data_IF_002667653830
#
_entry.id   IF_002667653830
#
_cell.length_a   1.000
_cell.length_b   1.000
_cell.length_c   1.000
_cell.angle_alpha   90.00
_cell.angle_beta   90.00
_cell.angle_gamma   90.00
#
_symmetry.space_group_name_H-M   'P 1'
#
loop_
_entity.id
_entity.type
_entity.pdbx_description
1 polymer ?
#
# COMPACT_ATOMS: atom_id res chain seq x y z
N UNK A 1 -1.39 30.71 -8.21
CA UNK A 1 -1.18 29.93 -6.75
C UNK A 1 -0.40 29.32 -7.09
N UNK A 2 0.89 28.78 -6.11
CA UNK A 2 2.28 28.13 -6.32
C UNK A 2 2.40 26.99 -5.10
N UNK A 3 2.12 25.78 -5.36
CA UNK A 3 2.39 25.19 -4.39
C UNK A 3 3.74 24.19 -4.20
N UNK A 4 4.05 23.72 -3.14
CA UNK A 4 5.23 22.17 -2.99
C UNK A 4 4.48 21.45 -2.70
N UNK A 5 5.47 20.47 -3.33
CA UNK A 5 4.91 18.75 -2.41
C UNK A 5 6.19 18.03 -3.03
N UNK A 6 6.30 17.52 -1.36
CA UNK A 6 7.06 16.84 -0.91
C UNK A 6 7.04 15.32 -0.88
N UNK A 7 7.91 14.32 -1.54
CA UNK A 7 8.35 13.58 -1.84
C UNK A 7 7.06 12.72 -2.95
N UNK A 8 7.96 12.93 -4.93
CA UNK A 8 7.19 12.60 -5.69
C UNK A 8 7.38 10.90 -5.96
N UNK A 9 7.19 10.12 -4.54
CA UNK A 9 6.00 8.73 -4.63
C UNK A 9 4.93 8.67 -5.63
N UNK A 10 4.54 7.16 -5.27
CA UNK A 10 3.17 6.61 -5.62
C UNK A 10 1.93 7.63 -4.84
N UNK A 11 2.12 8.93 -3.75
CA UNK A 11 1.36 9.60 -3.50
C UNK A 11 1.37 11.00 -3.96
N UNK A 12 2.80 11.85 -3.56
CA UNK A 12 3.23 12.95 -4.18
C UNK A 12 3.14 13.51 -5.65
N UNK A 13 3.25 12.22 -6.57
CA UNK A 13 3.51 12.51 -7.76
C UNK A 13 1.82 12.64 -8.35
N UNK A 14 0.89 11.48 -8.19
CA UNK A 14 -0.29 11.16 -8.53
C UNK A 14 -1.02 12.60 -8.01
N UNK A 15 -0.80 13.56 -6.64
CA UNK A 15 -1.92 14.56 -6.28
C UNK A 15 -0.86 15.46 -6.90
N UNK A 16 0.39 15.85 -7.36
CA UNK A 16 0.92 16.88 -7.84
C UNK A 16 0.07 17.19 -9.41
N UNK A 17 0.14 16.07 -10.32
CA UNK A 17 -0.81 16.21 -11.33
C UNK A 17 -2.20 16.45 -11.12
N UNK A 18 -2.69 16.01 -10.35
CA UNK A 18 -3.96 16.57 -10.30
C UNK A 18 -3.83 18.12 -9.80
N UNK A 19 -3.09 18.67 -8.69
CA UNK A 19 -3.07 20.30 -8.92
C UNK A 19 -2.84 20.81 -10.34
N UNK A 20 -1.86 20.28 -10.86
CA UNK A 20 -1.54 20.79 -12.05
C UNK A 20 -2.50 20.76 -13.39
N UNK A 21 -3.12 19.76 -13.19
CA UNK A 21 -4.46 19.58 -14.39
C UNK A 21 -5.71 20.72 -13.96
N UNK A 22 -5.66 21.48 -12.44
CA UNK A 22 -6.51 22.22 -12.02
C UNK A 22 -5.88 23.85 -11.74
N UNK A 23 -5.14 24.46 -12.59
CA UNK A 23 -4.43 25.69 -13.10
C UNK A 23 -3.58 25.74 -12.02
N UNK A 24 -3.27 25.45 -11.38
CA UNK A 24 -2.39 24.71 -9.98
C UNK A 24 -0.82 25.05 -10.50
N UNK A 25 -0.12 25.79 -10.22
CA UNK A 25 1.48 25.68 -10.29
C UNK A 25 2.14 25.25 -9.15
N UNK A 26 2.78 23.36 -9.75
CA UNK A 26 3.28 22.59 -8.76
C UNK A 26 4.78 22.72 -8.93
N UNK A 27 5.38 22.80 -7.75
CA UNK A 27 6.93 22.26 -7.57
C UNK A 27 7.21 21.15 -6.71
N UNK A 28 7.37 19.94 -7.60
CA UNK A 28 7.69 18.75 -6.40
C UNK A 28 9.49 18.77 -6.33
N UNK A 29 9.29 18.67 -5.13
CA UNK A 29 10.22 18.67 -3.59
C UNK A 29 10.64 17.13 -3.66
N UNK A 30 12.30 16.65 -4.13
CA UNK A 30 12.34 15.33 -3.46
C UNK A 30 14.15 14.73 -3.52
N UNK A 31 14.47 14.21 -2.89
CA UNK A 31 15.70 14.15 -2.36
C UNK A 31 16.59 13.74 -3.39
N UNK A 32 15.61 12.49 -4.40
CA UNK A 32 16.40 11.91 -5.53
C UNK A 32 16.53 12.68 -6.90
N UNK A 33 17.81 12.49 -6.51
CA UNK A 33 18.31 13.26 -8.37
C UNK A 33 17.54 13.15 -9.37
N UNK A 34 17.65 11.63 -9.56
CA UNK A 34 16.99 10.87 -10.85
C UNK A 34 15.70 10.82 -10.96
N UNK A 35 14.83 10.73 -10.12
CA UNK A 35 13.22 11.28 -10.26
C UNK A 35 13.06 12.48 -10.95
N UNK A 36 13.54 13.02 -9.71
CA UNK A 36 13.98 15.01 -10.35
C UNK A 36 13.93 15.23 -11.59
N UNK A 37 15.25 14.52 -12.59
CA UNK A 37 15.34 14.75 -13.80
C UNK A 37 14.90 14.01 -15.09
N UNK A 38 14.35 12.79 -14.26
CA UNK A 38 13.24 11.81 -15.05
C UNK A 38 11.79 13.08 -15.55
N UNK A 39 11.43 13.62 -13.98
CA UNK A 39 10.14 14.16 -14.19
C UNK A 39 10.13 15.69 -15.54
N UNK A 40 11.59 16.26 -14.54
CA UNK A 40 11.52 17.55 -15.86
C UNK A 40 11.96 17.18 -17.16
N UNK A 41 12.02 15.83 -17.34
CA UNK A 41 11.73 15.50 -19.24
C UNK A 41 10.77 14.54 -19.33
N UNK A 42 9.47 14.73 -18.65
CA UNK A 42 8.27 14.33 -19.26
C UNK A 42 8.50 13.00 -19.40
N UNK A 43 9.11 12.00 -18.12
CA UNK A 43 9.04 10.91 -18.24
C UNK A 43 8.69 10.56 -16.89
N UNK A 44 7.98 9.16 -16.60
CA UNK A 44 7.30 9.03 -15.30
C UNK A 44 8.50 7.50 -15.14
N UNK A 45 8.58 6.96 -13.66
CA UNK A 45 9.03 5.69 -13.20
C UNK A 45 8.28 5.30 -12.51
N UNK A 46 6.82 5.87 -12.40
CA UNK A 46 5.76 4.66 -12.10
C UNK A 46 4.38 4.76 -13.18
N UNK A 47 4.66 3.16 -13.28
CA UNK A 47 4.12 2.21 -14.34
C UNK A 47 2.76 2.96 -14.89
N UNK A 48 1.61 3.14 -13.83
CA UNK A 48 0.15 3.50 -13.68
C UNK A 48 0.12 4.78 -13.89
N UNK A 49 0.93 5.84 -14.02
CA UNK A 49 1.24 7.20 -14.18
C UNK A 49 1.80 7.17 -15.90
N UNK A 50 1.22 7.39 -16.97
CA UNK A 50 1.85 7.91 -18.49
C UNK A 50 2.35 8.81 -18.03
N UNK A 51 3.35 8.80 -19.32
CA UNK A 51 4.80 9.68 -19.35
C UNK A 51 4.14 10.76 -19.78
N UNK A 52 2.91 10.66 -20.57
CA UNK A 52 2.30 11.88 -21.56
C UNK A 52 1.50 13.00 -20.34
N UNK A 53 1.01 12.30 -19.00
CA UNK A 53 0.57 13.10 -18.10
C UNK A 53 1.55 14.24 -17.89
N UNK A 54 2.51 13.58 -17.59
CA UNK A 54 3.93 14.77 -16.94
C UNK A 54 4.18 15.31 -18.01
N UNK A 55 4.43 14.95 -19.03
CA UNK A 55 4.93 15.87 -19.82
C UNK A 55 4.06 17.26 -20.71
N UNK A 56 2.72 17.05 -20.59
CA UNK A 56 1.83 17.99 -20.98
C UNK A 56 1.68 19.27 -19.60
N UNK A 57 2.27 18.47 -18.03
CA UNK A 57 2.27 19.54 -17.33
C UNK A 57 3.52 20.09 -17.25
N UNK A 58 4.42 19.50 -17.67
CA UNK A 58 5.83 20.34 -17.70
C UNK A 58 5.54 21.42 -18.66
N UNK A 59 5.60 20.74 -20.22
CA UNK A 59 5.42 22.06 -20.81
C UNK A 59 4.46 23.52 -21.07
N UNK A 60 3.52 22.75 -20.39
CA UNK A 60 2.50 24.09 -19.71
C UNK A 60 2.94 24.99 -18.53
N UNK A 61 3.87 23.86 -18.19
CA UNK A 61 4.90 25.37 -17.19
C UNK A 61 4.12 24.94 -15.67
N UNK A 62 3.27 24.03 -15.70
CA UNK A 62 2.20 24.05 -14.61
C UNK A 62 2.81 22.57 -13.19
N UNK A 63 4.31 21.84 -13.90
CA UNK A 63 4.50 21.39 -12.87
C UNK A 63 6.18 21.33 -13.09
N UNK A 64 7.02 21.36 -11.86
CA UNK A 64 8.48 21.25 -12.44
C UNK A 64 8.94 20.33 -10.82
N UNK A 65 10.18 20.02 -10.92
CA UNK A 65 10.78 19.33 -10.01
C UNK A 65 12.18 19.57 -9.61
N UNK A 66 12.23 19.76 -7.96
CA UNK A 66 13.69 19.99 -7.78
C UNK A 66 14.35 19.47 -6.26
N UNK A 67 15.71 19.37 -6.51
CA UNK A 67 15.66 18.84 -5.31
C UNK A 67 16.26 20.25 -3.83
N UNK A 68 16.13 21.19 -3.84
CA UNK A 68 16.07 22.51 -3.65
C UNK A 68 15.28 22.98 -3.05
N UNK A 69 15.55 22.38 -1.42
CA UNK A 69 14.08 22.98 -0.63
C UNK A 69 13.73 24.69 0.13
N UNK A 70 15.20 24.86 -0.61
CA UNK A 70 14.94 26.27 -0.39
C UNK A 70 14.04 27.43 -1.10
N UNK A 71 13.27 26.46 -2.52
CA UNK A 71 12.56 26.43 -2.91
C UNK A 71 11.18 26.92 -2.70
N UNK A 72 10.87 26.32 -1.43
CA UNK A 72 9.35 26.18 -0.73
C UNK A 72 9.24 27.86 -0.44
N UNK A 73 10.14 28.80 -0.59
CA UNK A 73 10.05 29.81 -0.26
C UNK A 73 8.81 30.62 -1.49
N UNK A 74 8.67 30.36 -2.16
CA UNK A 74 8.48 30.45 -3.94
C UNK A 74 6.81 30.17 -3.78
N UNK A 75 6.34 29.34 -2.85
CA UNK A 75 5.04 28.55 -3.03
C UNK A 75 4.26 29.72 -2.24
N UNK A 76 2.87 29.12 -1.86
CA UNK A 76 1.92 29.24 -0.89
C UNK A 76 1.40 28.26 0.30
N UNK A 77 1.66 26.77 -0.50
CA UNK A 77 1.53 26.01 0.41
C UNK A 77 2.81 25.08 -0.02
N UNK A 78 2.68 24.10 1.12
CA UNK A 78 3.37 22.76 0.97
C UNK A 78 3.02 21.77 1.74
N UNK A 79 2.92 20.39 0.62
CA UNK A 79 1.91 19.33 1.41
C UNK A 79 3.13 18.09 0.99
N UNK A 80 3.14 17.75 2.26
CA UNK A 80 4.53 17.03 2.50
C UNK A 80 4.03 15.06 2.65
N UNK A 81 4.40 14.69 1.44
CA UNK A 81 4.34 13.46 1.30
C UNK A 81 5.38 12.36 1.10
N UNK A 82 6.01 12.15 2.50
CA UNK A 82 6.96 11.50 2.56
C UNK A 82 6.72 9.96 2.72
N UNK A 83 7.64 8.75 2.92
CA UNK A 83 7.36 7.53 3.50
C UNK A 83 7.54 7.40 4.96
N UNK A 84 6.56 6.66 5.57
CA UNK A 84 6.66 6.53 6.99
C UNK A 84 6.83 4.93 7.82
N UNK A 85 7.97 4.23 7.17
CA UNK A 85 8.03 2.95 7.75
C UNK A 85 7.63 2.07 8.74
N UNK A 86 7.54 1.10 9.30
CA UNK A 86 8.19 0.70 10.96
C UNK A 86 9.50 0.30 10.76
N UNK A 87 9.96 0.57 11.93
CA UNK A 87 10.92 0.09 12.59
C UNK A 87 11.01 -1.66 12.32
N UNK A 88 12.62 -2.08 12.81
CA UNK A 88 12.33 -3.81 13.64
C UNK A 88 11.53 -4.26 14.10
N UNK A 89 11.12 -3.26 15.46
CA UNK A 89 10.36 -3.74 16.28
C UNK A 89 9.21 -3.27 16.17
N UNK A 90 8.62 -2.76 14.95
CA UNK A 90 7.49 -2.37 14.72
C UNK A 90 6.45 -0.95 15.37
N UNK A 91 7.60 -0.30 15.56
CA UNK A 91 7.73 1.18 15.80
C UNK A 91 7.51 1.92 14.91
N UNK A 92 6.53 3.27 14.80
CA UNK A 92 6.57 4.22 14.11
C UNK A 92 8.07 4.77 13.35
N UNK A 93 8.36 4.93 12.10
CA UNK A 93 9.89 5.82 12.22
C UNK A 93 8.99 6.96 11.22
N UNK A 94 8.95 8.49 12.24
CA UNK A 94 8.55 9.26 11.70
C UNK A 94 10.02 10.04 10.86
N UNK A 95 11.33 9.59 11.40
CA UNK A 95 12.27 10.35 10.49
C UNK A 95 12.52 11.36 9.66
N UNK A 96 11.87 10.95 8.19
CA UNK A 96 11.15 11.38 6.90
C UNK A 96 10.22 12.18 7.13
N UNK A 97 9.55 12.66 8.20
CA UNK A 97 8.63 13.96 8.35
C UNK A 97 9.63 14.81 9.03
N UNK A 98 10.16 14.75 10.25
CA UNK A 98 10.96 15.46 10.98
C UNK A 98 12.22 16.08 9.81
N UNK A 99 13.11 15.49 9.35
CA UNK A 99 14.06 15.59 8.81
C UNK A 99 13.40 16.62 7.49
N UNK A 100 11.98 16.32 7.06
CA UNK A 100 11.80 17.33 5.67
C UNK A 100 11.13 18.39 6.49
N UNK A 101 10.76 18.34 8.01
CA UNK A 101 10.01 19.50 8.52
C UNK A 101 11.08 20.34 9.24
N UNK A 102 12.19 20.01 9.04
CA UNK A 102 14.03 20.78 9.57
C UNK A 102 14.42 21.68 8.08
N UNK A 103 13.92 20.62 7.17
CA UNK A 103 14.45 20.96 5.70
C UNK A 103 14.00 22.22 5.41
N UNK A 104 12.53 22.31 5.41
CA UNK A 104 11.46 23.43 5.55
C UNK A 104 11.25 24.45 6.30
N UNK A 105 11.66 24.11 7.59
CA UNK A 105 11.26 25.40 8.38
C UNK A 105 12.13 26.86 8.28
N UNK A 106 13.51 26.94 7.99
CA UNK A 106 14.11 27.90 7.19
C UNK A 106 13.18 28.62 6.16
N UNK A 107 12.47 28.06 5.34
CA UNK A 107 12.00 28.50 4.16
C UNK A 107 10.44 29.34 4.49
N UNK A 108 10.29 28.82 5.41
CA UNK A 108 8.79 29.11 5.69
C UNK A 108 8.39 30.43 5.80
N UNK A 109 7.02 31.16 5.09
CA UNK A 109 7.01 32.22 5.06
C UNK A 109 5.56 32.24 6.40
N UNK A 110 5.14 33.91 6.77
CA UNK A 110 3.95 34.63 7.15
C UNK A 110 2.83 34.05 6.39
N UNK A 111 1.57 33.35 6.72
CA UNK A 111 0.24 32.76 6.14
C UNK A 111 0.50 31.61 5.06
N UNK A 112 1.85 30.98 4.95
CA UNK A 112 1.98 29.81 4.01
C UNK A 112 1.27 28.70 5.03
N UNK A 113 0.63 27.86 3.91
CA UNK A 113 -0.02 26.54 4.82
C UNK A 113 1.01 25.68 4.83
N UNK A 114 1.58 24.58 5.59
CA UNK A 114 1.96 23.37 5.65
C UNK A 114 0.83 22.30 6.29
N UNK A 115 0.85 21.16 5.01
CA UNK A 115 -0.37 19.88 5.17
C UNK A 115 0.89 18.60 5.54
N UNK A 116 0.59 17.72 6.07
CA UNK A 116 1.12 16.47 6.26
C UNK A 116 -0.23 15.49 6.04
N UNK A 117 0.33 14.55 4.50
CA UNK A 117 -0.43 13.79 4.10
C UNK A 117 0.48 12.16 4.72
N UNK A 118 1.27 12.33 4.56
CA UNK A 118 2.10 10.87 5.54
C UNK A 118 0.81 10.49 6.56
N UNK A 119 1.03 9.01 5.93
CA UNK A 119 0.20 8.12 7.12
C UNK A 119 0.82 8.74 8.27
N UNK A 120 0.50 8.55 9.43
CA UNK A 120 1.21 8.75 11.11
C UNK A 120 -0.57 8.11 11.98
N UNK A 121 0.69 8.97 13.11
CA UNK A 121 -0.45 8.08 14.90
C UNK A 121 -1.38 9.82 15.15
N UNK A 122 -2.06 9.62 15.81
CA UNK A 122 -2.72 11.06 15.81
C UNK A 122 -1.81 11.62 16.64
N UNK A 123 -1.56 13.19 16.98
CA UNK A 123 -0.72 13.70 17.48
C UNK A 123 0.53 13.96 16.45
N UNK A 124 1.20 13.25 15.27
CA UNK A 124 2.30 13.68 14.69
C UNK A 124 2.51 14.90 14.06
N UNK A 125 1.29 15.50 13.41
CA UNK A 125 0.97 16.52 12.79
C UNK A 125 1.43 18.13 13.81
N UNK A 126 0.55 17.83 15.15
CA UNK A 126 0.30 19.08 15.77
C UNK A 126 1.46 19.10 17.26
N UNK A 127 2.08 17.87 17.38
CA UNK A 127 3.17 17.63 18.19
C UNK A 127 4.55 17.79 17.38
N UNK A 128 4.70 16.34 16.94
CA UNK A 128 6.30 16.43 16.50
C UNK A 128 6.51 17.51 15.15
N UNK A 129 5.74 17.20 14.10
CA UNK A 129 5.55 18.15 12.92
C UNK A 129 6.03 19.71 12.90
N UNK A 130 5.08 20.29 13.99
CA UNK A 130 5.04 21.64 14.66
C UNK A 130 5.78 21.63 15.48
N UNK A 131 6.70 21.24 16.30
CA UNK A 131 7.62 21.51 17.01
C UNK A 131 9.05 21.68 16.28
N UNK A 132 9.05 21.22 15.22
CA UNK A 132 10.46 20.91 14.39
C UNK A 132 9.97 22.82 13.93
N UNK A 133 9.14 22.73 12.70
CA UNK A 133 8.53 23.42 11.62
C UNK A 133 8.77 25.12 12.93
N UNK A 134 8.17 25.14 14.19
CA UNK A 134 7.75 26.16 15.00
C UNK A 134 9.64 26.73 15.42
N UNK A 135 10.68 25.46 16.03
CA UNK A 135 12.00 25.86 15.78
C UNK A 135 12.66 26.10 14.83
N UNK A 136 12.55 25.88 14.07
CA UNK A 136 13.55 25.94 12.78
C UNK A 136 13.02 27.54 12.47
N UNK A 137 11.52 27.81 11.98
CA UNK A 137 11.05 28.81 11.73
C UNK A 137 11.52 30.32 12.51
N UNK A 138 11.16 29.71 13.77
CA UNK A 138 10.75 31.31 14.62
C UNK A 138 9.47 31.87 14.57
N UNK A 139 8.70 30.97 13.92
CA UNK A 139 7.40 31.28 14.24
C UNK A 139 6.55 30.32 14.73
N UNK A 140 5.01 31.03 14.73
CA UNK A 140 3.94 29.86 15.60
C UNK A 140 3.38 29.59 14.87
N UNK A 141 2.86 28.40 14.35
CA UNK A 141 1.82 27.47 13.92
C UNK A 141 0.53 28.07 14.32
N UNK A 142 -0.57 27.94 13.52
CA UNK A 142 -2.09 28.33 13.27
C UNK A 142 -2.11 30.15 14.10
N UNK A 143 -0.91 31.02 13.91
CA UNK A 143 -0.68 32.48 13.79
C UNK A 143 0.23 32.88 13.17
N UNK A 144 1.67 32.68 12.70
CA UNK A 144 1.76 33.41 12.12
C UNK A 144 1.96 32.43 10.42
N UNK A 145 1.73 31.36 10.43
CA UNK A 145 1.51 30.15 9.22
C UNK A 145 0.43 28.99 9.89
N UNK A 146 -0.11 28.69 8.63
CA UNK A 146 -1.08 27.40 8.95
C UNK A 146 -0.69 25.84 8.64
N UNK A 147 -0.95 25.15 9.81
CA UNK A 147 -0.95 23.49 9.73
C UNK A 147 -2.15 22.83 9.65
N UNK A 148 -1.81 21.61 8.48
CA UNK A 148 -3.11 21.16 8.63
C UNK A 148 -2.46 19.81 8.49
N UNK A 149 -3.40 18.48 8.57
CA UNK A 149 -3.41 17.12 8.52
C UNK A 149 -4.24 16.88 7.53
N UNK A 150 -4.13 15.79 5.84
CA UNK A 150 -5.09 15.57 5.33
C UNK A 150 -4.67 13.75 4.45
N UNK A 151 -5.33 12.92 5.01
CA UNK A 151 -4.77 11.38 4.50
C UNK A 151 -4.92 11.17 2.87
N UNK A 152 -4.43 10.91 2.99
CA UNK A 152 -4.04 10.03 1.35
C UNK A 152 -5.16 8.64 1.64
N UNK A 153 -6.28 8.57 0.69
CA UNK A 153 -7.48 7.63 1.05
C UNK A 153 -7.35 6.34 -0.66
N UNK A 154 -6.02 6.97 -1.84
CA UNK A 154 -6.03 6.37 -3.07
C UNK A 154 -6.10 5.15 -3.10
N UNK A 155 -6.43 3.95 -3.71
CA UNK A 155 -6.11 2.65 -3.79
C UNK A 155 -5.72 2.47 -5.15
N UNK A 156 -4.46 2.68 -5.44
CA UNK A 156 -3.99 2.44 -6.86
C UNK A 156 -4.29 1.00 -7.54
N UNK A 157 -4.43 0.90 -8.83
CA UNK A 157 -4.54 0.03 -9.65
C UNK A 157 -6.24 -0.19 -9.65
N UNK A 158 -6.90 0.47 -8.72
CA UNK A 158 -8.57 0.88 -8.78
C UNK A 158 -8.73 1.80 -9.74
N UNK A 159 -9.73 1.74 -10.79
CA UNK A 159 -9.87 2.41 -12.01
C UNK A 159 -10.62 3.00 -11.42
N UNK A 160 -11.87 2.80 -10.05
CA UNK A 160 -12.73 3.67 -9.93
C UNK A 160 -12.09 4.85 -8.90
N UNK A 161 -10.77 4.29 -8.19
CA UNK A 161 -9.75 5.18 -7.09
C UNK A 161 -9.52 6.20 -7.83
N UNK A 162 -9.81 7.17 -8.14
CA UNK A 162 -9.28 8.79 -8.82
C UNK A 162 -9.34 9.56 -7.93
N UNK A 163 -7.66 9.99 -7.38
CA UNK A 163 -7.72 11.44 -6.52
C UNK A 163 -8.71 12.74 -6.44
N UNK A 164 -9.25 12.99 -8.01
CA UNK A 164 -9.78 13.90 -7.69
C UNK A 164 -11.63 13.47 -7.67
N UNK A 165 -11.94 12.11 -7.33
CA UNK A 165 -13.54 12.17 -6.62
C UNK A 165 -13.41 11.51 -5.62
N UNK A 166 -12.22 11.05 -5.09
CA UNK A 166 -12.56 10.66 -3.66
C UNK A 166 -12.63 11.41 -2.64
N UNK A 167 -14.14 11.18 -1.38
CA UNK A 167 -13.70 12.35 -0.63
C UNK A 167 -13.01 12.63 0.22
N UNK A 168 -12.04 13.85 0.27
CA UNK A 168 -10.80 14.26 0.90
C UNK A 168 -11.22 14.58 2.62
N UNK A 169 -10.54 13.83 3.54
CA UNK A 169 -10.80 14.66 4.98
C UNK A 169 -9.59 15.65 5.09
N UNK A 170 -9.99 16.46 5.66
CA UNK A 170 -9.06 17.23 6.39
C UNK A 170 -9.28 18.20 7.38
N UNK A 171 -8.14 18.03 8.27
CA UNK A 171 -8.39 18.71 9.92
C UNK A 171 -6.89 19.95 10.04
N UNK A 172 -7.38 20.90 10.31
CA UNK A 172 -6.43 21.95 10.51
C UNK A 172 -5.87 21.78 12.06
N UNK A 173 -4.75 22.69 12.43
CA UNK A 173 -4.35 22.95 14.07
C UNK A 173 -5.74 23.98 14.46
N UNK A 174 -6.12 24.52 13.92
CA UNK A 174 -6.58 25.62 14.02
C UNK A 174 -8.03 26.35 12.89
N UNK A 175 -9.39 27.01 12.94
CA UNK A 175 -10.10 26.79 12.08
C UNK A 175 -9.93 27.64 10.83
N UNK A 176 -8.71 28.71 11.27
CA UNK A 176 -7.92 29.34 9.85
C UNK A 176 -7.32 28.45 9.45
N UNK A 177 -6.26 27.46 9.90
CA UNK A 177 -5.59 26.22 9.22
C UNK A 177 -6.87 25.51 8.71
N UNK A 178 -7.81 25.05 8.84
CA UNK A 178 -8.54 24.62 8.22
C UNK A 178 -9.41 25.05 6.94
N UNK A 179 -9.38 26.39 7.25
CA UNK A 179 -10.21 26.83 6.08
C UNK A 179 -9.30 27.68 4.72
N UNK A 180 -8.09 27.62 5.26
CA UNK A 180 -6.87 27.93 4.49
C UNK A 180 -6.61 26.38 3.64
N UNK A 181 -6.59 25.38 4.51
CA UNK A 181 -6.26 24.16 3.77
C UNK A 181 -7.64 23.71 2.75
N UNK A 182 -8.37 24.04 2.71
CA UNK A 182 -9.99 23.76 2.34
C UNK A 182 -9.69 24.34 1.00
N UNK A 183 -9.24 25.76 0.80
CA UNK A 183 -8.92 26.81 -0.08
C UNK A 183 -8.24 25.91 -1.24
N UNK A 184 -6.98 25.71 -0.79
CA UNK A 184 -6.01 24.81 -1.67
C UNK A 184 -6.50 23.50 -2.37
N UNK A 185 -6.71 22.79 -0.81
CA UNK A 185 -7.70 21.42 -1.83
C UNK A 185 -8.99 21.77 -2.64
N UNK A 186 -9.81 22.22 -2.11
CA UNK A 186 -11.01 22.58 -2.87
C UNK A 186 -10.33 22.94 -4.84
N UNK A 187 -9.04 23.19 -5.61
CA UNK A 187 -9.24 23.70 -6.53
C UNK A 187 -8.56 22.70 -7.23
N UNK A 188 -8.48 21.04 -6.64
CA UNK A 188 -8.46 20.07 -7.14
C UNK A 188 -9.15 19.30 -6.79
N UNK A 189 -9.41 18.76 -5.67
CA UNK A 189 -10.75 17.59 -4.96
C UNK A 189 -11.80 18.13 -4.76
N UNK A 190 -13.01 17.48 -5.67
CA UNK A 190 -14.23 18.07 -5.50
C UNK A 190 -15.02 18.24 -4.64
N UNK A 191 -14.93 16.86 -3.42
CA UNK A 191 -15.52 16.42 -2.32
C UNK A 191 -14.11 17.07 -0.91
N UNK A 192 -14.98 17.91 -0.13
CA UNK A 192 -13.97 18.20 1.24
C UNK A 192 -14.56 17.72 2.40
N UNK A 193 -14.05 16.60 3.50
CA UNK A 193 -14.49 16.55 4.98
C UNK A 193 -14.05 16.89 5.16
N UNK A 194 -14.35 18.03 6.31
CA UNK A 194 -13.80 18.86 7.23
C UNK A 194 -13.80 17.91 8.46
N UNK A 195 -12.93 18.25 9.22
CA UNK A 195 -13.02 17.40 10.73
C UNK A 195 -11.87 18.47 11.95
N UNK A 196 -12.76 17.94 12.92
CA UNK A 196 -12.05 19.48 14.04
C UNK A 196 -10.67 19.26 14.17
N UNK A 197 -10.21 18.62 13.75
CA UNK A 197 -8.33 18.53 14.41
C UNK A 197 -7.66 17.81 13.03
N UNK A 198 -6.74 18.03 13.59
CA UNK A 198 -5.44 17.15 12.83
C UNK A 198 -5.57 16.12 13.25
N UNK A 199 -5.63 15.60 14.67
CA UNK A 199 -5.82 14.34 15.11
C UNK A 199 -6.94 13.57 14.35
N UNK A 200 -7.98 14.27 14.52
CA UNK A 200 -9.16 13.38 13.94
C UNK A 200 -9.17 12.97 12.35
N UNK A 201 -8.56 13.75 11.65
CA UNK A 201 -8.14 13.46 10.45
C UNK A 201 -6.96 11.84 10.15
N UNK A 202 -5.79 11.97 11.19
CA UNK A 202 -4.91 11.29 11.41
C UNK A 202 -5.58 10.05 12.12
N UNK A 203 -6.42 9.82 12.85
CA UNK A 203 -7.33 8.68 13.40
C UNK A 203 -8.06 8.99 11.76
N UNK A 204 -8.83 9.22 11.82
CA UNK A 204 -9.60 8.27 10.57
C UNK A 204 -9.37 7.81 9.39
N UNK A 205 -7.94 8.07 9.30
CA UNK A 205 -6.86 7.30 8.28
C UNK A 205 -6.58 5.48 8.56
N UNK A 206 -5.99 5.71 10.07
CA UNK A 206 -5.92 4.73 10.85
C UNK A 206 -6.81 3.77 11.21
N UNK A 207 -8.26 4.31 10.92
CA UNK A 207 -9.69 3.64 11.55
C UNK A 207 -9.79 2.81 10.43
N UNK A 208 -9.84 3.16 8.81
CA UNK A 208 -9.92 3.07 7.64
C UNK A 208 -9.20 1.72 7.44
N UNK A 209 -7.80 1.62 7.74
CA UNK A 209 -6.73 0.65 7.59
C UNK A 209 -7.26 -0.55 8.87
N UNK A 210 -7.13 0.30 10.14
CA UNK A 210 -7.95 -1.26 10.72
C UNK A 210 -8.82 -1.67 10.97
N UNK A 211 -10.15 -1.69 10.02
CA UNK A 211 -11.02 -1.80 9.67
C UNK A 211 -11.00 -3.06 9.05
N UNK A 212 -10.43 -2.78 7.57
CA UNK A 212 -9.58 -3.44 6.55
C UNK A 212 -8.97 -4.77 6.90
N UNK A 213 -7.58 -4.64 7.95
CA UNK A 213 -7.15 -5.41 8.77
C UNK A 213 -7.73 -6.98 9.73
N UNK A 214 -8.84 -5.79 10.61
CA UNK A 214 -9.58 -7.15 11.73
C UNK A 214 -10.35 -7.60 10.68
N UNK A 215 -10.88 -6.98 9.44
CA UNK A 215 -11.80 -7.80 9.02
C UNK A 215 -11.41 -9.11 7.96
N UNK A 216 -9.98 -8.71 7.31
CA UNK A 216 -9.60 -9.67 6.80
C UNK A 216 -9.08 -11.19 7.80
N UNK A 217 -8.30 -10.74 8.99
CA UNK A 217 -7.97 -11.26 10.22
C UNK A 217 -9.85 -12.41 10.32
N UNK A 218 -10.41 -11.71 10.30
CA UNK A 218 -11.53 -12.67 10.60
C UNK A 218 -12.20 -13.50 9.68
N UNK A 219 -12.33 -13.09 8.32
CA UNK A 219 -12.06 -14.13 6.96
C UNK A 219 -11.29 -15.18 6.83
N UNK A 220 -9.96 -14.75 7.14
CA UNK A 220 -8.68 -15.85 7.37
C UNK A 220 -8.84 -17.08 8.46
N UNK A 221 -9.61 -16.27 9.66
CA UNK A 221 -9.57 -17.26 10.86
C UNK A 221 -10.94 -18.41 10.30
N UNK A 222 -11.94 -17.52 9.62
CA UNK A 222 -12.95 -18.37 9.17
C UNK A 222 -12.35 -19.22 8.44
N UNK A 223 -12.05 -19.50 7.34
CA UNK A 223 -11.38 -19.92 6.30
C UNK A 223 -10.72 -21.08 7.34
N UNK A 224 -9.96 -21.05 8.11
CA UNK A 224 -9.38 -21.78 8.79
C UNK A 224 -10.59 -23.33 9.31
N UNK A 225 -11.42 -22.58 10.37
CA UNK A 225 -12.45 -22.77 11.28
C UNK A 225 -13.24 -23.89 9.89
N UNK A 226 -13.73 -23.08 8.81
CA UNK A 226 -14.62 -23.71 7.64
C UNK A 226 -13.93 -25.05 6.76
N UNK A 227 -12.63 -24.97 6.65
CA UNK A 227 -11.70 -25.83 6.25
C UNK A 227 -11.70 -27.19 7.29
N UNK A 228 -11.72 -27.24 8.42
CA UNK A 228 -11.75 -28.19 9.34
C UNK A 228 -13.31 -28.65 9.29
N UNK A 229 -14.54 -27.96 8.80
CA UNK A 229 -15.58 -28.53 8.92
C UNK A 229 -15.90 -29.10 7.66
N UNK A 230 -14.71 -28.57 6.47
CA UNK A 230 -15.43 -29.46 5.19
C UNK A 230 -16.46 -28.25 4.51
N UNK A 231 -17.07 -27.00 4.93
CA UNK A 231 -17.59 -25.30 4.29
C UNK A 231 -16.52 -25.02 3.42
N UNK A 232 -17.14 -24.84 1.84
CA UNK A 232 -16.01 -23.34 1.44
C UNK A 232 -16.17 -21.98 2.56
N UNK A 233 -15.57 -21.80 2.88
CA UNK A 233 -15.43 -20.23 3.01
C UNK A 233 -15.64 -18.90 2.36
N UNK A 234 -15.39 -19.35 0.74
CA UNK A 234 -15.88 -18.34 -0.73
C UNK A 234 -17.14 -18.42 -0.92
N UNK A 235 -17.54 -19.66 -0.84
CA UNK A 235 -19.18 -19.63 -1.41
C UNK A 235 -20.13 -19.42 0.37
N UNK A 236 -19.77 -19.35 1.45
CA UNK A 236 -20.50 -18.90 2.77
C UNK A 236 -19.97 -17.22 2.83
N UNK A 237 -18.98 -16.44 1.75
CA UNK A 237 -18.69 -15.23 2.10
C UNK A 237 -19.99 -14.81 0.89
N UNK A 238 -19.57 -15.36 -0.48
CA UNK A 238 -20.42 -15.34 -1.86
C UNK A 238 -22.17 -15.00 -1.25
N UNK A 239 -22.63 -16.01 -0.46
CA UNK A 239 -23.92 -15.99 0.13
C UNK A 239 -24.18 -15.01 0.90
N UNK A 240 -22.73 -14.50 2.12
CA UNK A 240 -23.28 -13.59 2.77
C UNK A 240 -23.42 -12.20 2.46
N UNK A 241 -22.53 -11.87 1.50
CA UNK A 241 -22.80 -10.70 0.63
C UNK A 241 -24.15 -10.35 0.50
N UNK A 242 -24.61 -10.62 -0.38
CA UNK A 242 -26.24 -10.94 -0.80
C UNK A 242 -26.81 -9.99 -0.01
N UNK A 243 -26.99 -10.28 1.27
CA UNK A 243 -27.36 -9.50 2.23
C UNK A 243 -27.06 -7.74 1.96
N UNK A 244 -28.45 -7.35 1.96
CA UNK A 244 -27.79 -5.54 1.85
C UNK A 244 -27.61 -4.95 2.27
N UNK A 245 -27.52 -5.24 3.80
CA UNK A 245 -26.99 -4.53 5.04
C UNK A 245 -26.61 -5.27 5.88
N UNK A 246 -25.62 -4.51 6.86
CA UNK A 246 -24.58 -4.74 7.88
C UNK A 246 -23.69 -5.96 7.65
N UNK A 247 -23.15 -6.26 6.55
CA UNK A 247 -21.69 -7.36 6.17
C UNK A 247 -21.62 -6.77 4.88
N UNK A 248 -20.37 -6.30 5.16
CA UNK A 248 -19.35 -5.89 3.53
C UNK A 248 -18.60 -7.37 3.36
N UNK A 249 -18.41 -7.55 2.68
CA UNK A 249 -17.09 -9.05 2.04
C UNK A 249 -15.97 -8.36 2.10
N UNK A 250 -14.97 -9.64 2.74
CA UNK A 250 -13.60 -10.06 2.62
C UNK A 250 -13.14 -10.98 2.17
N UNK A 251 -12.24 -11.14 1.45
CA UNK A 251 -12.08 -12.12 1.34
C UNK A 251 -10.74 -12.80 1.87
N UNK A 252 -10.31 -14.13 2.43
CA UNK A 252 -9.31 -14.85 2.85
C UNK A 252 -7.87 -14.44 1.98
N UNK A 253 -6.82 -14.45 2.14
CA UNK A 253 -5.28 -14.50 1.34
C UNK A 253 -4.63 -15.24 2.33
N UNK A 254 -3.39 -15.36 1.81
CA UNK A 254 -2.38 -16.27 2.02
C UNK A 254 -1.57 -15.07 3.14
N UNK A 255 -1.61 -14.48 3.29
CA UNK A 255 -1.19 -12.72 3.88
C UNK A 255 -1.75 -11.60 3.99
N UNK A 256 -0.97 -10.96 4.72
CA UNK A 256 -0.93 -9.11 4.37
C UNK A 256 -0.32 -8.66 3.12
N UNK A 257 -0.59 -8.10 2.28
CA UNK A 257 0.82 -7.06 1.57
C UNK A 257 0.73 -5.94 1.23
N UNK A 258 1.30 -4.89 0.35
CA UNK A 258 1.50 -3.56 0.63
C UNK A 258 1.79 -3.04 1.33
N UNK A 259 1.75 -1.34 1.42
CA UNK A 259 1.89 -0.59 2.62
C UNK A 259 1.30 -0.17 3.52
N UNK A 260 0.12 -0.13 3.25
CA UNK A 260 -0.57 0.17 4.48
C UNK A 260 -1.37 -0.58 5.56
N UNK A 261 -1.74 -1.61 4.89
CA UNK A 261 -2.56 -2.77 5.93
C UNK A 261 -1.82 -3.50 6.73
N UNK A 262 -0.54 -4.19 6.70
CA UNK A 262 0.38 -4.36 7.55
C UNK A 262 0.98 -3.67 8.32
N UNK A 263 1.03 -2.15 8.32
CA UNK A 263 1.60 -0.98 9.33
C UNK A 263 1.04 -0.06 9.62
N UNK A 264 0.13 0.71 9.31
CA UNK A 264 -0.60 1.41 9.53
C UNK A 264 -1.53 1.50 11.24
N UNK A 265 -2.06 0.10 11.16
CA UNK A 265 -2.98 -0.66 12.37
C UNK A 265 -2.03 -0.19 13.76
N UNK A 266 -0.41 -0.70 13.33
CA UNK A 266 0.80 -0.91 14.43
C UNK A 266 0.71 0.79 14.84
N UNK A 267 0.96 2.03 14.18
CA UNK A 267 1.03 3.33 14.72
C UNK A 267 -0.27 3.41 15.81
N UNK A 268 -1.53 3.24 15.48
CA UNK A 268 -2.10 3.10 16.83
C UNK A 268 -1.92 2.40 18.13
N UNK A 269 -1.43 1.30 17.40
CA UNK A 269 -1.02 0.44 19.03
C UNK A 269 0.43 0.68 19.40
N UNK A 270 1.29 1.27 18.99
CA UNK A 270 2.22 2.12 19.73
C UNK A 270 1.19 3.10 20.15
N UNK A 271 1.01 4.47 19.60
CA UNK A 271 0.55 5.40 20.30
C UNK A 271 -0.76 5.33 21.54
N UNK A 272 -1.26 3.71 21.50
CA UNK A 272 -1.91 3.98 22.48
C UNK A 272 -1.64 3.47 23.71
N UNK A 273 -0.37 2.99 23.97
CA UNK A 273 0.76 2.54 24.79
C UNK A 273 1.18 4.05 25.73
N UNK A 274 1.08 5.48 25.27
CA UNK A 274 1.04 6.49 25.51
C UNK A 274 0.01 6.70 26.85
N UNK A 275 -1.26 6.49 26.55
CA UNK A 275 -2.52 6.37 26.83
C UNK A 275 -2.79 5.46 27.95
N UNK A 276 -1.80 4.28 28.29
CA UNK A 276 -1.63 2.69 28.86
C UNK A 276 -3.46 2.40 28.34
N UNK A 277 -3.18 2.22 27.12
CA UNK A 277 -4.13 1.51 26.55
C UNK A 277 -3.72 0.54 25.56
N UNK A 278 -4.61 -1.21 25.60
CA UNK A 278 -4.35 -1.80 24.78
C UNK A 278 -4.99 -2.32 23.52
N UNK A 279 -4.72 -2.68 22.33
CA UNK A 279 -5.61 -2.56 21.23
C UNK A 279 -5.41 -3.74 20.96
N UNK A 280 -6.57 -4.30 21.36
CA UNK A 280 -6.40 -6.20 21.00
C UNK A 280 -7.23 -6.55 20.08
N UNK A 281 -8.18 -6.24 19.09
CA UNK A 281 -8.58 -6.03 18.06
C UNK A 281 -7.68 -6.20 17.35
N UNK A 282 -6.83 -5.03 17.19
CA UNK A 282 -5.34 -4.92 16.20
C UNK A 282 -4.14 -5.51 16.50
N UNK A 283 -3.98 -6.42 17.65
CA UNK A 283 -2.80 -6.95 18.00
C UNK A 283 -2.73 -8.21 17.38
N UNK A 284 -4.34 -8.73 17.90
CA UNK A 284 -4.89 -10.16 17.66
C UNK A 284 -5.04 -10.34 15.93
N UNK A 285 -5.76 -9.21 15.52
CA UNK A 285 -5.26 -9.98 13.51
C UNK A 285 -4.60 -9.14 13.16
N UNK A 286 -3.17 -8.64 13.83
CA UNK A 286 -1.87 -8.69 13.03
C UNK A 286 -1.60 -10.08 13.32
N UNK A 287 -1.54 -10.42 14.64
CA UNK A 287 -1.18 -12.61 14.67
C UNK A 287 -1.75 -12.97 13.93
N UNK A 288 -2.71 -13.33 13.78
CA UNK A 288 -4.19 -14.35 12.83
C UNK A 288 -3.02 -14.13 11.45
N UNK A 289 -3.14 -12.72 10.50
CA UNK A 289 -2.77 -12.26 9.73
C UNK A 289 -1.36 -12.73 9.00
N UNK A 290 -0.45 -12.68 10.08
CA UNK A 290 0.90 -13.07 9.75
C UNK A 290 1.30 -14.74 9.95
N UNK A 291 0.18 -15.12 10.58
CA UNK A 291 0.05 -16.52 10.46
C UNK A 291 -0.33 -17.61 9.19
N UNK A 292 -1.13 -16.45 8.98
CA UNK A 292 -1.35 -17.36 7.12
C UNK A 292 -0.16 -17.79 5.68
N UNK A 293 0.89 -17.23 6.12
CA UNK A 293 2.01 -17.79 5.18
C UNK A 293 1.98 -19.68 5.93
N UNK A 294 2.17 -19.69 6.92
CA UNK A 294 2.60 -21.17 7.56
C UNK A 294 1.40 -22.00 7.42
N UNK A 295 0.17 -21.40 7.62
CA UNK A 295 -1.47 -22.06 7.58
C UNK A 295 -1.05 -22.34 6.15
N UNK A 296 -0.89 -21.80 4.75
CA UNK A 296 -0.58 -22.28 3.41
C UNK A 296 0.77 -23.16 3.04
N UNK A 297 1.55 -23.13 3.75
CA UNK A 297 2.65 -23.82 3.77
C UNK A 297 2.57 -25.79 3.96
N UNK A 298 1.60 -25.43 5.13
CA UNK A 298 0.92 -26.27 5.73
C UNK A 298 0.13 -27.11 4.62
N UNK A 299 -0.76 -26.33 3.96
CA UNK A 299 -1.77 -26.93 3.16
C UNK A 299 -0.31 -27.50 1.88
N UNK A 300 0.36 -26.78 1.67
CA UNK A 300 1.28 -27.32 0.30
C UNK A 300 1.82 -28.43 0.43
N UNK A 301 2.22 -28.76 1.85
CA UNK A 301 2.83 -29.99 2.70
C UNK A 301 1.53 -31.29 2.05
N UNK A 302 0.68 -31.07 2.35
CA UNK A 302 -0.68 -31.63 2.47
C UNK A 302 -0.77 -32.49 1.25
N UNK A 303 -0.95 -31.10 0.50
CA UNK A 303 -1.10 -31.52 -1.43
C UNK A 303 0.26 -32.38 -1.55
N UNK A 304 1.23 -31.94 -1.65
CA UNK A 304 2.49 -32.91 -2.14
C UNK A 304 2.42 -34.02 -1.30
N UNK A 305 2.19 -34.25 -0.27
CA UNK A 305 1.71 -35.63 0.68
C UNK A 305 1.08 -36.24 0.19
N UNK A 306 0.19 -36.26 -0.56
CA UNK A 306 -0.89 -36.74 -1.30
C UNK A 306 -0.35 -37.06 -2.66
N UNK A 307 0.22 -37.02 -3.02
CA UNK A 307 0.89 -37.65 -4.18
C UNK A 307 2.21 -38.34 -3.91
N UNK A 308 2.52 -38.66 -2.87
CA UNK A 308 3.49 -39.44 -2.03
C UNK A 308 5.21 -38.57 -2.36
N UNK A 309 4.72 -37.22 -2.28
CA UNK A 309 6.03 -36.40 -2.70
C UNK A 309 6.48 -35.71 -1.17
N UNK A 310 7.80 -35.46 -0.85
CA UNK A 310 8.62 -34.38 0.35
C UNK A 310 8.34 -33.01 -0.62
N UNK A 311 7.77 -32.22 0.49
CA UNK A 311 8.36 -30.72 0.16
C UNK A 311 9.87 -30.05 -0.15
N UNK A 312 10.75 -31.04 0.87
CA UNK A 312 12.43 -30.71 0.40
C UNK A 312 12.40 -31.44 -0.94
N UNK A 313 13.09 -31.04 -1.60
CA UNK A 313 13.53 -31.05 -3.32
C UNK A 313 12.11 -30.90 -4.23
N UNK A 314 11.35 -30.80 -3.74
CA UNK A 314 10.13 -30.63 -4.68
C UNK A 314 10.62 -29.36 -5.43
N UNK A 315 9.94 -29.18 -6.67
CA UNK A 315 9.49 -28.12 -7.24
C UNK A 315 8.54 -26.75 -7.61
N UNK A 316 8.57 -26.29 -6.60
CA UNK A 316 7.06 -25.21 -6.23
C UNK A 316 7.08 -24.27 -7.50
N UNK A 317 6.52 -23.94 -8.39
CA UNK A 317 6.12 -22.38 -8.68
C UNK A 317 4.88 -21.40 -8.03
N UNK A 318 5.49 -20.37 -7.69
CA UNK A 318 4.66 -19.51 -7.02
C UNK A 318 3.91 -18.43 -7.72
N UNK A 319 2.52 -18.60 -8.14
CA UNK A 319 1.82 -17.88 -8.86
C UNK A 319 1.36 -16.66 -8.48
N UNK A 320 1.72 -15.29 -9.11
CA UNK A 320 1.61 -14.11 -8.91
C UNK A 320 2.31 -13.98 -7.83
N UNK A 321 3.62 -12.51 -8.23
CA UNK A 321 4.00 -11.78 -7.27
C UNK A 321 3.70 -10.38 -6.45
N UNK A 322 2.99 -9.92 -7.01
CA UNK A 322 2.63 -8.81 -6.89
C UNK A 322 1.05 -8.89 -5.70
N UNK A 323 1.40 -8.12 -4.76
CA UNK A 323 0.96 -7.86 -3.23
C UNK A 323 -0.91 -7.77 -3.83
N UNK A 324 -1.30 -7.68 -5.02
CA UNK A 324 -2.26 -7.38 -5.75
C UNK A 324 -3.01 -7.84 -6.60
N UNK A 325 -4.04 -8.03 -7.51
CA UNK A 325 -4.10 -8.51 -8.60
C UNK A 325 -3.85 -7.53 -9.32
N UNK A 326 -3.65 -7.46 -10.77
CA UNK A 326 -3.45 -6.61 -11.98
C UNK A 326 -2.68 -5.62 -11.46
N UNK A 327 -1.62 -5.25 -11.03
CA UNK A 327 -0.70 -4.68 -10.44
C UNK A 327 1.10 -4.27 -10.49
N UNK A 328 1.97 -4.02 -10.91
CA UNK A 328 3.10 -4.54 -10.60
C UNK A 328 4.37 -4.08 -9.34
N UNK A 329 3.13 -3.97 -8.30
CA UNK A 329 3.42 -3.30 -6.74
C UNK A 329 4.11 -4.71 -6.52
N UNK A 330 5.26 -5.29 -5.69
CA UNK A 330 5.14 -6.30 -5.13
C UNK A 330 6.00 -6.16 -3.71
N UNK A 331 5.71 -4.86 -3.27
CA UNK A 331 6.28 -4.40 -2.20
C UNK A 331 5.40 -4.95 -1.09
N UNK A 332 6.22 -5.39 0.02
CA UNK A 332 5.57 -6.18 1.22
C UNK A 332 4.34 -7.52 0.62
N UNK A 333 4.72 -8.11 -0.87
CA UNK A 333 4.22 -8.64 -1.18
C UNK A 333 4.02 -10.13 0.08
N UNK A 334 3.05 -11.06 0.41
CA UNK A 334 3.34 -12.34 1.16
C UNK A 334 3.77 -13.31 0.13
N UNK A 335 3.65 -13.26 -0.77
CA UNK A 335 4.11 -14.03 -1.86
C UNK A 335 5.40 -14.35 -1.15
N UNK A 336 6.69 -13.37 -0.95
CA UNK A 336 8.06 -13.51 -0.90
C UNK A 336 8.00 -14.35 0.37
N UNK A 337 7.56 -13.78 1.29
CA UNK A 337 7.34 -14.83 2.61
C UNK A 337 7.14 -16.01 2.42
N UNK A 338 6.15 -16.80 0.88
CA UNK A 338 5.73 -18.11 0.98
C UNK A 338 7.06 -18.48 0.26
N UNK A 339 8.11 -17.94 -0.80
CA UNK A 339 8.71 -18.09 -1.13
C UNK A 339 10.23 -18.62 -0.43
N UNK A 340 10.66 -17.67 0.97
CA UNK A 340 11.37 -17.58 1.70
C UNK A 340 11.10 -19.14 2.72
N UNK A 341 10.02 -19.41 3.10
CA UNK A 341 9.36 -20.74 3.83
C UNK A 341 9.52 -22.06 3.07
N UNK A 342 9.02 -21.38 1.79
CA UNK A 342 9.66 -23.24 0.42
C UNK A 342 10.77 -23.15 0.82
N UNK A 343 11.58 -22.42 0.54
CA UNK A 343 12.85 -22.42 0.49
C UNK A 343 14.10 -23.14 1.47
N UNK A 344 13.46 -22.19 2.52
CA UNK A 344 13.99 -23.02 3.39
C UNK A 344 13.62 -24.45 3.86
N UNK A 345 12.84 -25.06 3.51
CA UNK A 345 12.38 -26.04 3.81
C UNK A 345 12.06 -26.91 2.71
N UNK A 346 13.56 -26.26 1.91
CA UNK A 346 14.33 -27.33 1.13
C UNK A 346 13.80 -27.49 -0.43
N UNK A 347 12.56 -26.67 -0.76
CA UNK A 347 11.77 -26.78 -1.86
C UNK A 347 12.74 -25.46 -2.87
N UNK A 348 12.60 -26.45 -4.33
CA UNK A 348 13.11 -25.85 -5.65
C UNK A 348 12.04 -24.28 -6.13
N UNK A 349 12.22 -23.16 -5.29
CA UNK A 349 11.11 -22.38 -5.61
C UNK A 349 11.45 -21.67 -7.15
N UNK A 350 10.25 -21.57 -7.55
CA UNK A 350 10.63 -20.23 -8.77
C UNK A 350 9.34 -19.30 -8.66
N UNK A 351 8.80 -18.05 -9.54
CA UNK A 351 7.67 -17.52 -9.99
C UNK A 351 7.52 -17.33 -11.15
N UNK A 352 5.87 -17.16 -10.88
CA UNK A 352 5.43 -16.80 -12.42
C UNK A 352 4.50 -15.37 -12.16
N UNK A 353 4.88 -14.20 -12.89
CA UNK A 353 4.34 -13.07 -12.48
C UNK A 353 3.94 -12.10 -13.64
N UNK A 354 3.18 -11.79 -14.48
CA UNK A 354 2.60 -11.16 -15.60
C UNK A 354 3.20 -9.39 -15.54
N UNK A 355 3.24 -9.06 -14.16
CA UNK A 355 3.17 -7.74 -14.26
C UNK A 355 4.87 -7.46 -13.28
N UNK A 356 5.39 -8.62 -12.66
CA UNK A 356 6.40 -8.27 -12.19
C UNK A 356 7.86 -9.23 -12.77
N UNK A 357 8.33 -8.93 -13.69
CA UNK A 357 9.03 -9.63 -15.06
C UNK A 357 10.21 -10.11 -14.05
N UNK A 358 11.12 -9.48 -13.30
CA UNK A 358 12.23 -8.73 -12.40
C UNK A 358 12.04 -8.86 -11.17
N UNK A 359 12.91 -9.43 -10.35
CA UNK A 359 12.38 -8.75 -8.93
C UNK A 359 13.27 -7.96 -8.14
N UNK A 360 13.07 -6.80 -8.11
CA UNK A 360 13.97 -5.38 -7.59
C UNK A 360 14.38 -5.66 -6.62
N UNK A 361 15.27 -4.90 -6.21
CA UNK A 361 16.25 -5.01 -4.62
C UNK A 361 14.81 -4.46 -3.89
N UNK A 362 14.25 -5.42 -2.79
CA UNK A 362 13.48 -5.48 -1.51
C UNK A 362 14.56 -5.25 -0.46
N UNK A 363 14.02 -4.65 0.74
CA UNK A 363 14.80 -4.43 2.29
C UNK A 363 14.41 -5.45 2.98
N UNK A 364 13.46 -6.05 2.67
CA UNK A 364 13.55 -7.64 3.67
C UNK A 364 13.94 -8.82 2.74
N UNK A 365 13.91 -9.07 1.06
CA UNK A 365 13.98 -10.34 0.79
C UNK A 365 14.54 -9.63 -0.34
N UNK A 366 16.25 -9.25 0.14
CA UNK A 366 16.93 -9.24 -1.09
C UNK A 366 18.04 -10.25 -1.25
N UNK A 367 17.65 -10.85 -1.03
CA UNK A 367 18.37 -12.25 -1.77
C UNK A 367 17.35 -12.88 -3.04
N UNK A 368 16.08 -12.23 -3.32
CA UNK A 368 15.41 -12.82 -4.50
C UNK A 368 15.85 -11.59 -5.50
N UNK A 369 16.43 -10.75 -5.17
CA UNK A 369 16.64 -9.54 -6.61
C UNK A 369 17.37 -10.03 -7.54
N UNK A 370 17.03 -9.71 -8.99
CA UNK A 370 17.27 -9.90 -10.39
C UNK A 370 16.67 -11.56 -10.51
N UNK A 371 15.77 -12.39 -9.76
CA UNK A 371 15.14 -13.00 -10.14
C UNK A 371 14.10 -13.15 -11.17
N UNK A 372 13.86 -13.80 -12.10
CA UNK A 372 13.14 -13.45 -13.65
C UNK A 372 11.62 -14.41 -12.98
N UNK A 373 10.81 -13.94 -14.02
CA UNK A 373 9.70 -14.38 -13.64
C UNK A 373 9.82 -15.61 -14.69
N UNK A 374 9.23 -16.67 -14.77
CA UNK A 374 9.41 -18.05 -15.15
C UNK A 374 8.06 -18.04 -16.66
N UNK A 375 8.93 -18.29 -17.39
CA UNK A 375 7.67 -17.70 -18.13
C UNK A 375 6.57 -18.73 -18.34
N UNK A 376 5.16 -18.51 -19.22
CA UNK A 376 3.73 -19.32 -18.90
C UNK A 376 3.99 -19.96 -20.55
N UNK A 377 3.89 -20.90 -20.02
CA UNK A 377 4.20 -22.38 -20.80
C UNK A 377 3.92 -23.58 -20.36
N UNK A 378 2.95 -24.87 -21.49
CA UNK A 378 3.01 -26.06 -21.19
C UNK A 378 3.83 -26.89 -20.58
N UNK A 379 5.06 -26.50 -21.39
CA UNK A 379 6.30 -27.47 -20.94
C UNK A 379 7.07 -27.03 -19.44
N UNK A 380 6.97 -25.64 -19.45
CA UNK A 380 7.36 -25.22 -18.25
C UNK A 380 6.38 -25.64 -16.91
N UNK A 381 5.33 -25.48 -16.95
CA UNK A 381 4.24 -25.39 -15.57
C UNK A 381 3.97 -27.06 -15.70
N UNK A 382 4.25 -27.81 -16.43
CA UNK A 382 4.51 -28.99 -15.63
C UNK A 382 5.45 -29.94 -15.35
N UNK A 383 6.73 -28.74 -15.51
CA UNK A 383 8.03 -29.49 -15.12
C UNK A 383 8.22 -29.06 -13.11
N UNK A 384 7.06 -28.40 -13.06
CA UNK A 384 6.95 -28.11 -11.37
C UNK A 384 5.91 -29.41 -10.68
N UNK A 385 5.93 -29.53 -10.09
CA UNK A 385 5.64 -30.47 -8.70
C UNK A 385 4.28 -30.11 -8.64
N UNK A 386 4.33 -28.78 -7.96
CA UNK A 386 2.54 -27.95 -7.49
C UNK A 386 2.88 -26.36 -8.10
N UNK A 387 2.08 -25.75 -7.89
CA UNK A 387 1.29 -24.67 -8.26
C UNK A 387 0.78 -23.99 -7.22
N UNK A 388 1.72 -22.87 -6.38
CA UNK A 388 0.99 -22.32 -5.63
C UNK A 388 0.50 -20.82 -6.06
N UNK A 389 -1.07 -20.69 -6.26
CA UNK A 389 -1.72 -19.45 -6.76
C UNK A 389 -1.51 -18.59 -4.90
N UNK A 390 -0.37 -17.68 -5.50
CA UNK A 390 -0.67 -16.37 -4.67
C UNK A 390 -1.38 -15.02 -4.43
N UNK A 391 -1.43 -15.05 -5.68
CA UNK A 391 -2.20 -13.45 -6.37
C UNK A 391 -2.68 -14.40 -7.53
N UNK A 392 -4.06 -13.78 -8.18
CA UNK A 392 -4.89 -13.61 -8.57
C UNK A 392 -4.92 -12.79 -10.14
N UNK A 393 -4.42 -12.94 -10.82
CA UNK A 393 -4.28 -12.05 -11.96
C UNK A 393 -5.25 -12.01 -12.88
N UNK A 394 -5.98 -11.10 -13.68
CA UNK A 394 -6.59 -11.28 -14.59
C UNK A 394 -6.38 -12.17 -16.10
N UNK A 395 -4.82 -11.53 -16.23
CA UNK A 395 -4.52 -11.89 -17.47
C UNK A 395 -3.68 -13.42 -17.30
N UNK A 396 -3.92 -13.67 -16.65
CA UNK A 396 -3.46 -15.53 -16.14
C UNK A 396 -4.51 -16.41 -16.78
N UNK A 397 -3.74 -16.98 -18.03
CA UNK A 397 -4.84 -18.81 -18.25
C UNK A 397 -4.99 -19.32 -17.44
N UNK A 398 -6.00 -19.09 -16.15
CA UNK A 398 -6.15 -20.68 -15.52
C UNK A 398 -6.80 -21.40 -16.17
N UNK A 399 -7.43 -21.60 -17.20
CA UNK A 399 -8.13 -23.35 -17.62
C UNK A 399 -6.90 -23.42 -18.48
N UNK A 400 -5.85 -23.31 -18.86
CA UNK A 400 -4.36 -23.57 -19.29
C UNK A 400 -3.53 -24.20 -18.03
N UNK A 401 -3.60 -23.27 -17.10
CA UNK A 401 -3.12 -24.32 -15.52
C UNK A 401 -4.04 -25.28 -15.28
N UNK A 402 -5.26 -25.57 -15.36
CA UNK A 402 -5.74 -27.00 -14.97
C UNK A 402 -5.48 -28.13 -15.56
N UNK A 403 -4.76 -27.71 -17.39
CA UNK A 403 -4.58 -28.59 -18.16
C UNK A 403 -2.97 -29.40 -18.13
N UNK A 404 -2.13 -28.27 -17.15
CA UNK A 404 -0.80 -28.31 -17.33
C UNK A 404 0.15 -28.75 -15.55
N UNK A 405 -1.18 -27.85 -14.97
CA UNK A 405 -0.26 -28.43 -13.63
C UNK A 405 -0.82 -29.77 -13.16
N UNK A 406 -0.25 -30.69 -12.53
CA UNK A 406 -0.42 -32.03 -11.82
C UNK A 406 -1.35 -31.73 -10.29
N UNK A 407 -0.67 -30.26 -9.84
CA UNK A 407 -0.82 -29.88 -8.05
C UNK A 407 -1.26 -28.84 -8.04
N UNK A 408 -2.20 -28.08 -7.50
CA UNK A 408 -2.55 -26.95 -7.48
C UNK A 408 -2.68 -26.59 -6.11
N UNK A 409 -2.23 -25.95 -5.41
CA UNK A 409 -2.82 -25.12 -4.15
C UNK A 409 -3.11 -23.52 -4.51
N UNK A 410 -4.51 -23.33 -4.14
CA UNK A 410 -5.08 -21.96 -4.35
C UNK A 410 -5.51 -21.33 -3.31
N UNK A 411 -5.16 -20.12 -2.95
CA UNK A 411 -4.87 -19.29 -2.16
C UNK A 411 -6.14 -18.81 -2.00
N UNK A 412 -6.51 -18.27 -3.53
CA UNK A 412 -7.25 -16.66 -4.20
C UNK A 412 -9.02 -17.29 -4.53
N UNK A 413 -9.15 -18.26 -4.60
CA UNK A 413 -10.26 -19.21 -5.38
C UNK A 413 -9.97 -18.81 -6.91
N UNK A 414 -8.91 -18.85 -7.62
CA UNK A 414 -8.56 -18.86 -8.53
C UNK A 414 -8.80 -19.63 -10.07
N UNK A 415 -9.37 -20.89 -9.28
CA UNK A 415 -9.58 -22.08 -9.99
C UNK A 415 -11.37 -22.34 -9.92
N UNK A 416 -11.80 -21.23 -8.79
CA UNK A 416 -13.34 -21.81 -8.99
C UNK A 416 -14.16 -21.54 -10.14
N UNK A 417 -15.14 -22.79 -10.77
CA UNK A 417 -15.46 -22.83 -11.99
C UNK A 417 -15.05 -23.06 -13.16
N UNK A 418 -13.64 -23.45 -12.99
CA UNK A 418 -12.94 -24.14 -13.85
C UNK A 418 -12.95 -25.98 -13.92
N UNK A 419 -13.30 -26.40 -14.71
CA UNK A 419 -13.01 -27.94 -14.43
C UNK A 419 -11.34 -28.52 -14.64
N UNK A 420 -11.55 -29.35 -13.32
CA UNK A 420 -10.04 -29.89 -13.00
C UNK A 420 -10.65 -31.11 -12.85
N UNK A 421 -9.22 -32.16 -12.27
CA UNK A 421 -9.15 -33.73 -12.19
C UNK A 421 -9.30 -33.61 -10.74
N UNK A 422 -9.90 -34.77 -10.19
CA UNK A 422 -10.12 -35.16 -8.78
C UNK A 422 -9.34 -34.57 -8.00
N UNK A 423 -8.93 -33.87 -6.72
CA UNK A 423 -7.32 -34.09 -5.76
C UNK A 423 -6.62 -33.30 -6.63
N UNK A 424 -6.85 -32.46 -7.79
CA UNK A 424 -6.03 -31.61 -8.50
C UNK A 424 -5.74 -30.54 -7.87
N UNK A 425 -6.81 -29.88 -7.44
CA UNK A 425 -6.96 -28.68 -6.45
C UNK A 425 -6.99 -28.55 -5.40
N UNK A 426 -6.13 -28.07 -4.51
CA UNK A 426 -6.23 -27.84 -2.72
C UNK A 426 -6.15 -26.02 -2.31
N UNK A 427 -7.85 -26.07 -1.64
CA UNK A 427 -7.93 -24.65 -1.41
C UNK A 427 -7.12 -24.08 -0.35
N UNK A 428 -6.23 -23.21 0.13
CA UNK A 428 -5.25 -22.89 0.89
C UNK A 428 -5.74 -21.58 1.47
#
# INVERSE_FOLDING_TARGET
>A
MKIAIVGLGYVGLPLSLQFARSDTEVLGLDIDKAKVKSLNSGRSYIKHIESSAIAEAVDAGRFSASTDFSRAKETEAVIICVPTPLNKNREPDISYIIETGKSLAPHLRKGMLVVLESTTYPGTTDEDLREVLEAGSGMEAGTDFHLAFSPEREDPGNPNSKVAIIPKVIGGLTPACLEHAKAVYGRAIKTLVPVSSCRVAEATKLTENIFRSVNIALVNELKIVYSAMGIDVWEVIDAAKTKPFGFMPFYPGPGLGGHCIPIDPFYLTWKAREYVQNTRFIELAGEVNSAMPEYVIQQVIIALNSRRKALNGSKVLVLGLAYKADVDDDRESPSYVLMDMLAERGAKVAYHDPYVPVIRPTREHPHWAGTKSTAWTARIVKSFDLVLIATKHASVDYRSLAKWASCIVDTRNAMNGIPTAKGQVHKA
#
